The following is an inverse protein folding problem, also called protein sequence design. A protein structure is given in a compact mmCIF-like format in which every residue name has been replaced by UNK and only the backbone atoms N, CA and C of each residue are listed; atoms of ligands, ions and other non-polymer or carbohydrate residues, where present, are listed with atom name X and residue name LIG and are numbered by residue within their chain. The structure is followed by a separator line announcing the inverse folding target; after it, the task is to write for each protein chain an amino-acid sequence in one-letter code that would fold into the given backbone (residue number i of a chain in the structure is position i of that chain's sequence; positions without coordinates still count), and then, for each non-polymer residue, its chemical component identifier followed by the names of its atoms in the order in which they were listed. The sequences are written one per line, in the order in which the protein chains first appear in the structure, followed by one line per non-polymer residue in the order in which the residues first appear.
data_IF_142808509722
#
_entry.id   IF_142808509722
#
_cell.length_a   1.000
_cell.length_b   1.000
_cell.length_c   1.000
_cell.angle_alpha   90.00
_cell.angle_beta   90.00
_cell.angle_gamma   90.00
#
_symmetry.space_group_name_H-M   'P 1'
#
loop_
_entity.id
_entity.type
_entity.pdbx_description
1 polymer ?
#
# COMPACT_ATOMS: atom_id res chain seq x y z
N UNK A 1 1.37 23.19 5.31
CA UNK A 1 2.87 22.62 5.12
C UNK A 1 2.63 21.67 6.32
N UNK A 2 2.79 20.02 6.08
CA UNK A 2 2.99 18.83 7.25
C UNK A 2 4.73 19.57 8.05
N UNK A 3 4.55 19.31 9.23
CA UNK A 3 5.98 19.34 9.90
C UNK A 3 6.53 18.14 10.16
N UNK A 4 8.18 17.51 9.60
CA UNK A 4 8.78 16.59 9.97
C UNK A 4 9.14 16.54 10.97
N UNK A 5 9.05 14.87 11.94
CA UNK A 5 9.43 14.60 13.38
C UNK A 5 10.52 13.47 12.64
N UNK A 6 11.88 14.13 13.05
CA UNK A 6 12.88 13.05 13.05
C UNK A 6 13.66 12.57 14.34
N UNK A 7 13.11 11.51 14.64
CA UNK A 7 13.38 10.29 15.77
C UNK A 7 15.02 10.07 15.85
N UNK A 8 16.00 10.31 16.50
CA UNK A 8 16.87 9.63 16.13
C UNK A 8 17.40 8.76 17.68
N UNK A 9 17.09 7.82 16.92
CA UNK A 9 17.21 6.49 17.94
C UNK A 9 19.06 6.13 18.09
N UNK A 10 19.43 6.89 18.87
CA UNK A 10 21.42 6.90 18.56
C UNK A 10 21.42 5.01 19.90
N UNK A 11 22.14 3.95 20.06
CA UNK A 11 22.32 3.00 20.48
C UNK A 11 22.98 1.77 19.31
N UNK A 12 23.78 1.24 19.05
CA UNK A 12 25.51 1.37 19.48
C UNK A 12 25.79 -0.19 18.79
N UNK A 13 27.50 0.32 18.02
CA UNK A 13 27.82 -0.64 17.28
C UNK A 13 28.14 -2.05 17.92
N UNK A 14 28.14 -2.83 17.01
CA UNK A 14 29.06 -4.20 17.28
C UNK A 14 29.43 -4.62 15.67
N UNK A 15 30.44 -5.27 15.68
CA UNK A 15 31.17 -5.02 14.51
C UNK A 15 30.90 -6.54 13.99
N UNK A 16 30.44 -7.04 12.84
CA UNK A 16 31.12 -8.06 11.73
C UNK A 16 30.97 -7.76 10.59
N UNK A 17 32.79 -7.34 9.81
CA UNK A 17 32.87 -7.94 8.30
C UNK A 17 32.31 -9.09 7.98
N UNK A 18 31.69 -8.64 6.87
CA UNK A 18 32.21 -9.96 5.49
C UNK A 18 31.16 -9.16 4.22
N UNK A 19 31.89 -8.96 3.37
CA UNK A 19 31.51 -9.02 1.90
C UNK A 19 30.05 -7.97 1.60
N UNK A 20 30.40 -7.09 0.89
CA UNK A 20 29.80 -6.48 -0.13
C UNK A 20 28.66 -7.19 -1.06
N UNK A 21 27.27 -7.23 -0.63
CA UNK A 21 26.48 -6.23 -1.61
C UNK A 21 25.87 -5.67 -0.99
N UNK A 22 25.50 -4.43 -1.11
CA UNK A 22 24.49 -3.52 -1.15
C UNK A 22 22.99 -3.63 -1.75
N UNK A 23 22.58 -4.48 -1.53
CA UNK A 23 21.10 -4.27 -2.18
C UNK A 23 20.62 -2.87 -1.68
N UNK A 24 19.86 -1.67 -2.48
CA UNK A 24 19.59 -0.89 -2.10
C UNK A 24 18.43 -1.16 -1.64
N UNK A 25 18.12 -1.69 -0.03
CA UNK A 25 16.87 -1.32 0.46
C UNK A 25 16.14 -0.39 0.42
N UNK A 26 15.10 -0.31 -0.59
CA UNK A 26 14.37 0.51 -1.14
C UNK A 26 13.46 0.57 0.23
N UNK A 27 13.74 1.95 1.07
CA UNK A 27 12.81 1.77 2.33
C UNK A 27 11.02 2.23 1.50
N UNK A 28 10.25 1.02 1.46
CA UNK A 28 8.81 1.20 1.25
C UNK A 28 8.52 2.73 2.03
N UNK A 29 8.28 3.54 1.24
CA UNK A 29 7.75 4.67 1.48
C UNK A 29 5.99 4.56 1.87
N UNK A 30 6.12 4.25 3.05
CA UNK A 30 4.51 3.88 3.32
C UNK A 30 4.09 5.08 3.43
N UNK A 31 2.96 5.76 2.26
CA UNK A 31 2.50 7.17 1.81
C UNK A 31 1.49 6.51 2.54
N UNK A 32 1.04 7.70 3.24
CA UNK A 32 -0.49 7.16 4.35
C UNK A 32 -1.61 7.65 2.95
N UNK A 33 -2.59 7.13 3.10
CA UNK A 33 -3.44 7.31 1.96
C UNK A 33 -4.35 8.61 2.54
N UNK A 34 -4.96 9.13 1.50
CA UNK A 34 -5.45 10.67 1.53
C UNK A 34 -6.54 10.15 0.69
N UNK A 35 -8.51 11.07 0.98
CA UNK A 35 -9.78 11.31 -0.01
C UNK A 35 -8.67 12.31 -1.18
N UNK A 36 -8.97 11.88 -2.68
CA UNK A 36 -8.77 12.53 -3.94
C UNK A 36 -7.63 11.93 -4.12
N UNK A 37 -6.58 11.07 -3.77
CA UNK A 37 -5.68 10.33 -3.73
C UNK A 37 -5.80 9.12 -5.23
N UNK A 38 -4.90 8.99 -5.95
CA UNK A 38 -5.22 7.93 -6.67
C UNK A 38 -4.36 7.05 -6.62
N UNK A 39 -5.00 5.38 -6.98
CA UNK A 39 -4.55 4.56 -6.55
C UNK A 39 -4.61 3.14 -7.06
N UNK A 40 -4.22 2.50 -7.13
CA UNK A 40 -4.50 0.88 -7.99
C UNK A 40 -4.46 -0.40 -7.26
N UNK A 41 -5.19 -1.51 -7.84
CA UNK A 41 -5.28 -2.82 -6.90
C UNK A 41 -3.96 -3.44 -6.99
N UNK A 42 -3.29 -3.77 -6.30
CA UNK A 42 -2.30 -4.54 -5.98
C UNK A 42 -2.74 -6.02 -6.48
N UNK A 43 -2.10 -6.54 -7.40
CA UNK A 43 -2.47 -8.25 -7.27
C UNK A 43 -1.26 -8.51 -7.02
N UNK A 44 -1.73 -9.67 -5.56
CA UNK A 44 -0.66 -10.92 -5.32
C UNK A 44 0.30 -11.37 -6.78
N UNK A 45 1.43 -11.69 -5.96
CA UNK A 45 2.35 -12.42 -7.19
C UNK A 45 2.25 -13.52 -6.97
N UNK A 46 1.76 -14.19 -5.84
CA UNK A 46 0.96 -15.64 -6.23
C UNK A 46 0.14 -16.01 -7.06
N UNK A 47 0.16 -16.42 -7.65
CA UNK A 47 -0.69 -16.44 -8.88
C UNK A 47 -2.40 -17.79 -8.20
N UNK A 48 -1.82 -18.65 -7.56
CA UNK A 48 -2.02 -19.95 -7.20
C UNK A 48 -2.89 -19.71 -6.20
N UNK A 49 -2.46 -18.23 -5.23
CA UNK A 49 -3.51 -17.99 -4.26
C UNK A 49 -4.94 -17.86 -4.43
N UNK A 50 -5.69 -17.70 -3.19
CA UNK A 50 -7.34 -17.57 -3.42
C UNK A 50 -7.46 -16.17 -3.52
N UNK A 51 -6.86 -15.11 -2.87
CA UNK A 51 -6.89 -13.19 -3.29
C UNK A 51 -6.36 -13.42 -4.57
N UNK A 52 -5.60 -13.98 -5.20
CA UNK A 52 -4.91 -13.72 -6.59
C UNK A 52 -6.49 -14.13 -7.75
N UNK A 53 -6.78 -15.37 -7.61
CA UNK A 53 -7.99 -15.65 -8.29
C UNK A 53 -9.16 -15.41 -8.05
N UNK A 54 -9.82 -14.47 -6.84
CA UNK A 54 -10.72 -13.79 -6.32
C UNK A 54 -10.72 -12.32 -7.36
N UNK A 55 -9.71 -11.51 -7.62
CA UNK A 55 -9.35 -10.25 -7.64
C UNK A 55 -9.36 -10.49 -9.17
N UNK A 56 -8.93 -11.84 -9.89
CA UNK A 56 -8.66 -11.88 -11.21
C UNK A 56 -9.94 -12.39 -12.09
N UNK A 57 -11.01 -13.21 -11.30
CA UNK A 57 -11.97 -13.06 -11.68
C UNK A 57 -13.19 -12.49 -11.48
N UNK A 58 -13.12 -11.86 -9.93
CA UNK A 58 -14.56 -10.85 -9.45
C UNK A 58 -14.39 -9.53 -10.02
N UNK A 59 -12.86 -9.07 -10.23
CA UNK A 59 -12.64 -7.32 -9.94
C UNK A 59 -11.39 -7.51 -11.57
N UNK A 60 -11.88 -8.58 -12.53
CA UNK A 60 -10.95 -8.04 -13.50
C UNK A 60 -11.46 -6.71 -14.43
N UNK A 61 -12.80 -6.30 -14.42
CA UNK A 61 -12.88 -4.99 -14.85
C UNK A 61 -12.32 -3.55 -14.20
N UNK A 62 -11.58 -3.89 -13.18
CA UNK A 62 -10.86 -2.74 -12.37
C UNK A 62 -9.59 -2.85 -11.83
N UNK A 63 -9.09 -4.10 -12.41
CA UNK A 63 -7.52 -4.24 -12.28
C UNK A 63 -6.72 -3.40 -12.91
N UNK A 64 -6.43 -3.60 -14.17
CA UNK A 64 -6.25 -1.95 -14.94
C UNK A 64 -5.91 -0.89 -14.80
N UNK A 65 -7.29 -0.71 -14.51
CA UNK A 65 -7.81 1.08 -13.90
C UNK A 65 -7.21 1.67 -12.61
N UNK A 66 -6.76 2.72 -12.63
CA UNK A 66 -6.28 3.94 -11.36
C UNK A 66 -7.89 4.56 -11.07
N UNK A 67 -8.29 4.12 -9.78
CA UNK A 67 -8.98 4.86 -9.08
C UNK A 67 -8.62 6.04 -8.41
N UNK A 68 -9.87 6.65 -7.54
CA UNK A 68 -9.82 7.74 -6.69
C UNK A 68 -10.03 7.73 -5.65
N UNK A 69 -9.35 7.48 -4.47
CA UNK A 69 -10.28 7.06 -3.06
C UNK A 69 -10.95 9.11 -2.89
N UNK A 70 -12.26 7.99 -2.49
CA UNK A 70 -13.49 8.76 -1.83
C UNK A 70 -13.35 9.15 -0.68
N UNK A 71 -13.02 8.13 -0.04
CA UNK A 71 -13.47 8.24 1.62
C UNK A 71 -12.31 7.16 2.27
N UNK A 72 -12.22 7.51 3.48
CA UNK A 72 -11.47 6.95 4.44
C UNK A 72 -12.12 6.78 5.83
N UNK A 73 -11.95 5.06 6.33
CA UNK A 73 -12.89 4.80 7.51
C UNK A 73 -11.55 3.72 8.55
N UNK A 74 -11.44 5.06 9.28
CA UNK A 74 -10.91 4.18 10.37
C UNK A 74 -11.68 3.56 11.31
N UNK A 75 -11.32 2.19 12.03
CA UNK A 75 -11.94 1.50 12.89
C UNK A 75 -11.19 1.52 13.94
N UNK A 76 -12.19 1.45 15.07
CA UNK A 76 -11.34 1.15 16.41
C UNK A 76 -9.95 0.47 16.79
N UNK A 77 -9.92 -0.75 16.17
CA UNK A 77 -8.76 -1.60 16.32
C UNK A 77 -7.58 -0.96 15.45
N UNK A 78 -7.54 0.34 15.03
CA UNK A 78 -6.50 1.08 14.33
C UNK A 78 -6.30 0.78 12.22
N UNK A 79 -7.25 -0.05 12.28
CA UNK A 79 -7.01 -0.63 10.60
C UNK A 79 -8.09 0.10 9.90
N UNK A 80 -7.55 0.80 8.75
CA UNK A 80 -8.57 1.56 8.48
C UNK A 80 -8.82 0.73 7.04
N UNK A 81 -9.97 1.23 5.98
CA UNK A 81 -10.52 0.49 5.13
C UNK A 81 -10.30 2.23 3.70
N UNK A 82 -10.61 2.32 2.69
CA UNK A 82 -10.55 2.81 1.83
C UNK A 82 -12.00 2.68 0.63
N UNK A 83 -12.55 3.71 0.71
CA UNK A 83 -13.52 3.49 -0.81
C UNK A 83 -12.94 3.48 -1.79
N UNK A 84 -12.61 3.09 -3.25
CA UNK A 84 -12.34 3.71 -4.26
C UNK A 84 -13.47 3.80 -5.27
N UNK A 85 -13.51 4.50 -6.23
CA UNK A 85 -14.16 5.26 -7.48
C UNK A 85 -13.23 4.65 -9.01
N UNK A 86 -13.63 3.69 -8.94
CA UNK A 86 -12.75 3.22 -10.75
C UNK A 86 -13.90 3.72 -11.84
N UNK A 87 -14.23 5.19 -12.12
CA UNK A 87 -15.10 5.79 -13.05
C UNK A 87 -16.57 5.27 -12.90
N UNK A 88 -16.98 5.09 -11.87
CA UNK A 88 -18.56 4.48 -11.68
C UNK A 88 -18.54 2.96 -11.10
N UNK A 89 -17.38 2.42 -10.78
CA UNK A 89 -17.49 0.89 -10.20
C UNK A 89 -16.81 1.42 -8.61
N UNK A 90 -17.09 1.66 -7.55
CA UNK A 90 -16.80 2.02 -6.32
C UNK A 90 -16.60 0.27 -5.42
N UNK A 91 -15.18 0.48 -4.81
CA UNK A 91 -14.57 -0.80 -4.07
C UNK A 91 -14.32 -0.50 -2.50
N UNK A 92 -14.02 -1.23 -2.25
CA UNK A 92 -13.87 -1.22 -0.42
C UNK A 92 -13.02 -1.89 0.05
N UNK A 93 -11.47 -1.21 0.13
CA UNK A 93 -10.40 -2.12 -0.61
C UNK A 93 -9.22 -1.56 1.46
N UNK A 94 -8.27 -2.40 1.96
CA UNK A 94 -7.61 -2.05 2.64
C UNK A 94 -6.55 -1.40 1.67
N UNK A 95 -5.55 -0.14 2.38
CA UNK A 95 -4.90 0.77 1.46
C UNK A 95 -3.33 -0.27 1.66
N UNK A 96 -3.04 -1.69 2.27
CA UNK A 96 -2.04 -2.34 1.85
C UNK A 96 -2.04 -3.17 1.11
N UNK A 97 -3.60 -3.09 0.35
CA UNK A 97 -3.71 -4.09 -0.87
C UNK A 97 -3.95 -3.25 -2.52
N UNK A 98 -3.43 -1.68 -2.07
CA UNK A 98 -3.29 -0.86 -3.20
C UNK A 98 -1.53 -0.32 -3.74
N UNK A 99 -1.45 0.19 -5.04
CA UNK A 99 -0.57 1.01 -5.48
C UNK A 99 -1.17 2.21 -5.12
N UNK A 100 -0.65 2.82 -4.34
CA UNK A 100 -0.85 4.80 -3.96
C UNK A 100 0.10 5.48 -5.25
N UNK A 101 -0.83 6.39 -5.83
CA UNK A 101 0.02 7.06 -6.84
C UNK A 101 0.20 8.20 -6.64
#
# INVERSE_FOLDING_TARGET
MPEQILIFDTELKSDNEHHDQTVPTEKEVVTTPYVGQKAKIKLPEDKDSEEYQYLHFYCSSVLTKVGEIKELKMYPSGNYTCTIDFFGETRYLNPEALYLL
#
